data_IF_023899673742
#
_entry.id   IF_023899673742
#
_cell.length_a   1.000
_cell.length_b   1.000
_cell.length_c   1.000
_cell.angle_alpha   90.00
_cell.angle_beta   90.00
_cell.angle_gamma   90.00
#
_symmetry.space_group_name_H-M   'P 1'
#
loop_
_entity.id
_entity.type
_entity.pdbx_description
1 polymer ?
#
# COMPACT_ATOMS: atom_id res chain seq x y z
N UNK A 1 18.79 28.30 -2.03
CA UNK A 1 17.07 27.93 -2.38
C UNK A 1 17.32 26.80 -2.84
N UNK A 2 18.30 26.19 -3.88
CA UNK A 2 18.26 25.02 -4.83
C UNK A 2 18.38 23.88 -3.62
N UNK A 3 18.90 23.58 -3.08
CA UNK A 3 18.78 22.53 -1.92
C UNK A 3 17.47 22.29 -1.38
N UNK A 4 16.45 23.02 -0.94
CA UNK A 4 15.19 22.64 -0.67
C UNK A 4 14.56 22.64 -1.39
N UNK A 5 14.75 22.87 -3.06
CA UNK A 5 14.47 22.50 -4.38
C UNK A 5 14.25 20.78 -4.54
N UNK A 6 15.87 20.36 -4.59
CA UNK A 6 16.32 19.52 -5.12
C UNK A 6 15.71 18.05 -3.50
N UNK A 7 15.37 18.39 -2.66
CA UNK A 7 15.26 17.96 -1.60
C UNK A 7 13.21 17.61 -1.59
N UNK A 8 12.98 18.65 -2.15
CA UNK A 8 11.21 18.64 -2.13
C UNK A 8 10.86 17.56 -3.59
N UNK A 9 11.97 17.40 -4.60
CA UNK A 9 11.34 16.82 -5.86
C UNK A 9 12.36 15.46 -5.20
N UNK A 10 13.03 14.54 -4.32
CA UNK A 10 13.42 13.75 -3.95
C UNK A 10 12.59 13.42 -3.23
N UNK A 11 12.01 14.10 -2.25
CA UNK A 11 10.37 13.88 -1.58
C UNK A 11 9.71 12.77 -2.56
N UNK A 12 9.23 13.84 -3.34
CA UNK A 12 7.68 13.65 -4.00
C UNK A 12 8.34 12.39 -4.50
N UNK A 13 9.58 12.55 -5.13
CA UNK A 13 9.55 10.95 -5.87
C UNK A 13 9.82 9.80 -5.59
N UNK A 14 10.08 9.84 -4.02
CA UNK A 14 10.34 9.05 -2.99
C UNK A 14 8.56 8.40 -2.35
N UNK A 15 7.88 9.17 -2.66
CA UNK A 15 6.63 8.53 -2.25
C UNK A 15 5.76 8.34 -3.44
N UNK A 16 6.22 8.96 -4.69
CA UNK A 16 5.52 8.24 -5.91
C UNK A 16 5.99 6.94 -6.13
N UNK A 17 7.63 6.55 -5.90
CA UNK A 17 7.68 5.11 -5.70
C UNK A 17 7.36 4.13 -4.61
N UNK A 18 6.74 5.06 -3.72
CA UNK A 18 5.90 3.79 -2.36
C UNK A 18 4.86 3.79 -3.42
N UNK A 19 4.00 4.61 -3.83
CA UNK A 19 2.91 4.10 -4.44
C UNK A 19 2.66 3.17 -5.44
N UNK A 20 3.59 3.16 -6.64
CA UNK A 20 3.74 2.38 -7.12
C UNK A 20 4.59 0.62 -6.98
N UNK A 21 5.26 0.76 -5.66
CA UNK A 21 5.61 -0.71 -4.72
C UNK A 21 3.83 -1.37 -4.06
N UNK A 22 3.14 -0.03 -3.50
CA UNK A 22 1.86 -0.47 -3.34
C UNK A 22 0.86 -1.01 -4.06
N UNK A 23 0.84 -0.76 -4.77
CA UNK A 23 0.22 -0.41 -6.26
C UNK A 23 0.42 -2.36 -6.83
N UNK A 24 1.84 -2.05 -7.10
CA UNK A 24 2.36 -3.77 -7.72
C UNK A 24 1.63 -4.28 -6.98
N UNK A 25 2.00 -4.62 -5.86
CA UNK A 25 1.15 -5.74 -4.71
C UNK A 25 0.14 -6.08 -4.39
N UNK A 26 -1.21 -5.01 -4.75
CA UNK A 26 -2.92 -5.01 -4.62
C UNK A 26 -3.00 -5.89 -5.74
N UNK A 27 -2.56 -4.98 -7.47
CA UNK A 27 -2.51 -5.78 -8.30
C UNK A 27 -2.07 -7.33 -8.58
N UNK A 28 -0.84 -7.97 -8.18
CA UNK A 28 -0.74 -9.35 -7.77
C UNK A 28 -1.61 -10.30 -6.56
N UNK A 29 -2.11 -9.57 -5.44
CA UNK A 29 -2.96 -9.84 -5.34
C UNK A 29 -4.40 -9.98 -5.46
N UNK A 30 -5.14 -8.92 -6.66
CA UNK A 30 -6.31 -9.06 -7.10
C UNK A 30 -6.41 -10.16 -8.19
N UNK A 31 -5.04 -9.94 -8.78
CA UNK A 31 -4.97 -11.73 -9.99
C UNK A 31 -4.82 -12.86 -9.37
N UNK A 32 -4.56 -12.72 -8.07
CA UNK A 32 -4.51 -14.13 -7.30
C UNK A 32 -5.78 -14.42 -6.88
N UNK A 33 -6.53 -13.47 -6.39
CA UNK A 33 -7.86 -13.55 -5.93
C UNK A 33 -8.65 -13.90 -6.95
N UNK A 34 -8.50 -13.07 -8.09
CA UNK A 34 -9.22 -13.52 -9.24
C UNK A 34 -9.26 -15.19 -9.63
N UNK A 35 -7.73 -15.30 -9.38
CA UNK A 35 -7.94 -16.84 -10.22
C UNK A 35 -8.44 -17.83 -9.03
N UNK A 36 -8.23 -17.76 -7.87
CA UNK A 36 -9.17 -18.72 -6.88
C UNK A 36 -10.62 -18.68 -7.58
N UNK A 37 -11.19 -17.42 -7.86
CA UNK A 37 -12.39 -17.04 -7.41
C UNK A 37 -13.60 -18.39 -9.00
N UNK A 38 -12.09 -17.96 -10.16
CA UNK A 38 -12.17 -18.60 -11.37
C UNK A 38 -12.59 -20.19 -11.15
N UNK A 39 -11.52 -20.82 -10.24
CA UNK A 39 -11.44 -22.43 -10.04
C UNK A 39 -12.47 -22.52 -9.14
N UNK A 40 -12.97 -21.91 -8.32
CA UNK A 40 -14.11 -22.17 -7.93
C UNK A 40 -15.45 -21.98 -8.33
N UNK A 41 -14.94 -21.37 -9.72
CA UNK A 41 -16.59 -20.99 -10.51
C UNK A 41 -16.59 -22.51 -11.67
N UNK A 42 -15.35 -23.06 -11.64
CA UNK A 42 -15.10 -24.44 -12.06
C UNK A 42 -15.64 -25.23 -11.49
N UNK A 43 -15.86 -25.58 -10.23
CA UNK A 43 -16.39 -26.50 -9.27
C UNK A 43 -17.81 -26.34 -9.33
N UNK A 44 -18.34 -25.13 -9.45
CA UNK A 44 -19.59 -24.66 -9.53
C UNK A 44 -20.21 -25.46 -11.50
N UNK A 45 -19.92 -25.11 -11.84
CA UNK A 45 -20.17 -25.89 -13.23
C UNK A 45 -20.51 -26.80 -13.33
N UNK A 46 -20.30 -28.05 -11.77
CA UNK A 46 -21.26 -29.21 -11.93
C UNK A 46 -22.23 -29.27 -11.53
N UNK A 47 -23.29 -28.31 -11.27
CA UNK A 47 -24.63 -27.64 -10.89
C UNK A 47 -25.36 -27.88 -12.23
N UNK A 48 -25.13 -27.45 -13.44
CA UNK A 48 -25.52 -27.61 -14.95
C UNK A 48 -25.89 -28.81 -15.33
N UNK A 49 -27.40 -28.98 -15.38
CA UNK A 49 -28.37 -30.16 -16.01
C UNK A 49 -27.44 -30.58 -17.82
N UNK A 50 -27.47 -29.32 -18.42
CA UNK A 50 -26.87 -29.94 -19.67
C UNK A 50 -25.53 -30.44 -19.73
N UNK A 51 -25.09 -31.03 -20.32
CA UNK A 51 -23.43 -32.06 -20.46
C UNK A 51 -22.59 -30.98 -21.29
N UNK A 52 -23.04 -30.43 -22.17
CA UNK A 52 -22.22 -29.34 -23.11
C UNK A 52 -22.14 -28.24 -22.43
N UNK A 53 -23.23 -27.46 -21.90
CA UNK A 53 -22.93 -26.52 -21.20
C UNK A 53 -22.08 -26.34 -19.97
N UNK A 54 -21.82 -27.69 -19.25
CA UNK A 54 -20.94 -27.90 -18.23
C UNK A 54 -19.92 -27.86 -18.79
N UNK A 55 -19.63 -28.65 -19.72
CA UNK A 55 -18.45 -28.67 -19.94
C UNK A 55 -17.36 -27.47 -20.61
N UNK A 56 -18.05 -26.33 -21.79
CA UNK A 56 -18.40 -25.58 -22.12
C UNK A 56 -18.05 -24.18 -20.79
N UNK A 57 -18.86 -24.23 -19.80
CA UNK A 57 -18.26 -23.32 -18.30
C UNK A 57 -17.29 -23.56 -17.56
N UNK A 58 -16.97 -25.02 -17.20
CA UNK A 58 -15.68 -25.58 -16.88
C UNK A 58 -14.24 -25.11 -17.91
N UNK A 59 -14.24 -25.65 -19.11
CA UNK A 59 -13.42 -25.20 -19.93
C UNK A 59 -12.82 -23.17 -20.12
N UNK A 60 -14.43 -22.63 -19.92
CA UNK A 60 -14.17 -20.94 -19.84
C UNK A 60 -13.52 -20.83 -18.83
N UNK A 61 -14.24 -21.37 -17.38
CA UNK A 61 -13.81 -21.13 -15.93
C UNK A 61 -12.20 -21.31 -16.23
N UNK A 62 -11.64 -22.52 -16.30
CA UNK A 62 -10.08 -23.01 -16.16
C UNK A 62 -9.48 -21.96 -17.56
N UNK A 63 -9.59 -21.43 -18.41
CA UNK A 63 -8.93 -20.62 -19.26
C UNK A 63 -9.47 -19.13 -18.75
N UNK A 64 -10.16 -19.09 -17.68
CA UNK A 64 -9.66 -17.48 -17.17
C UNK A 64 -8.90 -17.07 -16.16
N UNK A 65 -8.73 -18.59 -15.28
CA UNK A 65 -7.74 -18.69 -14.16
C UNK A 65 -6.55 -18.77 -14.85
N UNK A 66 -6.43 -19.63 -16.43
CA UNK A 66 -5.33 -19.59 -16.86
C UNK A 66 -4.72 -18.33 -16.99
N UNK A 67 -5.28 -17.33 -17.60
CA UNK A 67 -5.70 -16.15 -18.04
C UNK A 67 -4.56 -15.10 -16.55
N UNK A 68 -5.81 -15.23 -16.04
CA UNK A 68 -5.25 -14.26 -14.70
C UNK A 68 -3.90 -15.05 -13.82
N UNK A 69 -3.60 -16.27 -13.99
CA UNK A 69 -2.07 -16.59 -13.05
C UNK A 69 -1.24 -16.10 -14.40
N UNK A 70 -1.21 -16.40 -15.58
CA UNK A 70 -0.13 -15.41 -16.55
C UNK A 70 0.33 -14.74 -16.68
N UNK A 71 -1.02 -13.54 -16.25
CA UNK A 71 -0.58 -11.98 -16.03
C UNK A 71 0.05 -11.24 -14.82
N UNK A 72 -0.22 -12.36 -13.67
CA UNK A 72 0.76 -11.97 -12.70
C UNK A 72 1.89 -12.79 -12.51
N UNK A 73 2.31 -13.60 -13.33
CA UNK A 73 3.51 -14.33 -13.64
C UNK A 73 4.38 -13.45 -14.77
N UNK A 74 3.42 -12.61 -15.91
CA UNK A 74 4.08 -11.59 -16.66
C UNK A 74 4.48 -10.75 -16.04
N UNK A 75 3.62 -9.90 -15.46
CA UNK A 75 3.70 -8.71 -14.21
C UNK A 75 4.85 -8.58 -12.94
N UNK A 76 4.41 -9.85 -12.42
CA UNK A 76 5.93 -10.30 -11.42
C UNK A 76 6.81 -9.78 -12.06
N UNK A 77 7.21 -10.80 -12.76
CA UNK A 77 8.70 -10.72 -13.79
C UNK A 77 9.19 -9.43 -14.28
N UNK A 78 8.12 -8.43 -15.54
CA UNK A 78 8.21 -7.07 -15.57
C UNK A 78 9.01 -6.66 -13.93
N UNK A 79 8.11 -6.45 -13.13
CA UNK A 79 8.68 -5.61 -11.83
C UNK A 79 10.32 -6.12 -11.34
N UNK A 80 10.16 -8.10 -11.79
CA UNK A 80 11.22 -8.11 -10.96
C UNK A 80 12.92 -7.15 -12.08
N UNK A 81 12.62 -7.49 -13.21
CA UNK A 81 13.43 -7.15 -13.78
C UNK A 81 14.24 -5.23 -13.26
N UNK A 82 12.75 -4.69 -13.08
CA UNK A 82 13.37 -3.08 -12.65
C UNK A 82 13.73 -2.89 -11.40
N UNK A 83 13.79 -3.62 -10.44
CA UNK A 83 14.00 -3.96 -9.10
C UNK A 83 16.02 -3.86 -9.29
N UNK A 84 15.68 -5.09 -9.82
CA UNK A 84 17.56 -5.24 -10.12
C UNK A 84 18.21 -4.61 -10.99
N UNK A 85 17.67 -3.73 -11.67
CA UNK A 85 18.64 -2.52 -12.36
C UNK A 85 18.63 -1.50 -11.35
N UNK A 86 17.19 -1.17 -10.54
CA UNK A 86 17.56 -0.33 -9.37
C UNK A 86 18.60 -0.54 -8.30
N UNK A 87 18.83 -1.53 -7.99
CA UNK A 87 19.74 -2.21 -6.77
C UNK A 87 20.93 -2.38 -7.38
N UNK A 88 21.01 -2.69 -8.81
CA UNK A 88 22.53 -2.14 -9.22
C UNK A 88 22.77 -0.50 -9.59
N UNK A 89 22.29 0.20 -9.66
CA UNK A 89 22.59 1.56 -9.69
C UNK A 89 23.17 2.14 -8.31
N UNK A 90 22.05 1.83 -7.45
CA UNK A 90 22.85 1.65 -5.82
C UNK A 90 23.70 1.37 -5.40
N UNK A 91 24.35 0.35 -5.75
CA UNK A 91 25.67 0.36 -5.21
C UNK A 91 27.39 0.78 -5.69
N UNK A 92 26.82 1.77 -6.34
CA UNK A 92 27.74 2.67 -7.26
C UNK A 92 27.57 4.38 -5.87
N UNK A 93 26.73 4.32 -4.93
CA UNK A 93 26.42 5.97 -4.65
C UNK A 93 26.11 5.57 -2.76
N UNK A 94 26.69 4.41 -2.23
CA UNK A 94 27.35 4.99 -0.87
C UNK A 94 28.86 5.80 -0.90
N UNK A 95 28.26 6.83 -1.08
CA UNK A 95 29.18 8.23 -0.68
C UNK A 95 28.23 8.16 0.63
N UNK A 96 28.53 7.61 1.54
CA UNK A 96 28.50 8.29 3.34
C UNK A 96 28.26 10.14 3.39
N UNK A 97 27.17 10.34 3.21
CA UNK A 97 26.95 11.51 3.65
C UNK A 97 27.62 11.71 4.94
N UNK A 98 28.76 12.59 5.50
CA UNK A 98 28.93 12.75 6.82
C UNK A 98 28.02 13.33 7.65
N UNK A 99 27.35 12.52 8.51
CA UNK A 99 27.04 12.84 9.71
C UNK A 99 27.93 13.59 10.49
N UNK A 100 28.20 14.70 10.47
CA UNK A 100 29.40 15.48 11.05
C UNK A 100 28.57 16.27 11.91
N UNK A 101 28.62 16.38 13.18
CA UNK A 101 28.10 17.22 14.33
C UNK A 101 28.16 18.20 14.40
N UNK A 102 27.22 18.95 14.47
CA UNK A 102 27.15 20.39 14.60
C UNK A 102 26.25 20.54 16.06
N UNK A 103 27.25 20.07 17.14
CA UNK A 103 27.09 20.77 18.33
C UNK A 103 28.05 21.69 18.43
N UNK A 104 27.04 23.27 18.39
CA UNK A 104 27.98 24.47 18.94
C UNK A 104 26.94 25.19 19.27
N UNK A 105 26.66 25.37 20.58
CA UNK A 105 26.86 26.32 22.05
C UNK A 105 26.00 27.86 20.93
N UNK A 106 24.51 28.00 21.78
CA UNK A 106 24.41 29.38 21.38
C UNK A 106 23.05 28.83 22.69
N UNK A 107 23.64 29.53 23.56
CA UNK A 107 23.08 30.26 24.88
C UNK A 107 22.61 31.70 24.48
N UNK A 108 21.12 32.32 25.21
CA UNK A 108 20.77 33.30 25.09
C UNK A 108 20.21 33.92 23.60
N UNK A 109 18.72 33.36 23.87
CA UNK A 109 17.51 34.26 23.09
C UNK A 109 16.39 33.96 24.27
N UNK A 110 16.57 34.82 25.36
CA UNK A 110 15.54 35.19 26.38
C UNK A 110 14.56 35.82 25.61
N UNK A 111 12.98 35.90 25.64
CA UNK A 111 12.01 36.76 25.83
C UNK A 111 10.66 36.19 25.74
N UNK A 112 9.49 36.28 26.22
CA UNK A 112 9.23 36.40 27.77
C UNK A 112 8.07 35.46 27.40
N UNK A 113 7.51 34.38 28.41
CA UNK A 113 5.80 34.21 28.85
C UNK A 113 5.43 35.07 29.14
N UNK A 114 4.06 35.48 28.52
CA UNK A 114 3.00 36.20 28.53
C UNK A 114 1.58 34.98 29.03
N UNK A 115 1.12 35.22 30.30
CA UNK A 115 0.29 34.69 30.73
C UNK A 115 -1.31 35.02 30.41
N UNK A 116 -1.91 34.84 30.42
CA UNK A 116 -3.17 34.78 30.73
C UNK A 116 -4.31 33.63 30.37
N UNK A 117 -4.67 32.62 31.36
CA UNK A 117 -6.01 32.70 31.71
C UNK A 117 -7.29 32.72 31.31
N UNK A 118 -8.25 32.42 31.27
CA UNK A 118 -8.63 30.87 31.88
C UNK A 118 -9.89 30.33 30.92
N UNK A 119 -10.76 29.10 30.75
CA UNK A 119 -11.80 28.82 31.57
C UNK A 119 -12.39 27.50 30.92
N UNK A 120 -12.71 26.98 32.06
CA UNK A 120 -13.62 26.07 32.60
C UNK A 120 -14.20 24.66 31.15
N UNK A 121 -14.04 23.31 31.40
CA UNK A 121 -15.19 22.29 31.63
C UNK A 121 -15.96 21.93 30.81
N UNK A 122 -15.84 20.72 30.46
CA UNK A 122 -16.85 19.22 30.89
C UNK A 122 -16.37 18.08 30.50
N UNK A 123 -16.36 17.30 31.88
CA UNK A 123 -15.94 16.21 32.01
C UNK A 123 -17.17 14.83 31.06
N UNK A 124 -16.21 14.21 30.44
CA UNK A 124 -16.73 13.37 30.19
C UNK A 124 -17.47 12.01 30.77
N UNK A 125 -18.58 12.32 31.34
CA UNK A 125 -19.33 11.10 32.35
C UNK A 125 -19.45 10.09 31.60
N UNK A 126 -19.04 8.44 32.37
CA UNK A 126 -19.45 7.41 32.10
C UNK A 126 -20.77 6.57 31.61
N UNK A 127 -20.83 6.21 30.71
CA UNK A 127 -21.93 4.76 30.71
C UNK A 127 -23.25 5.20 31.20
N UNK A 128 -23.93 4.80 30.82
CA UNK A 128 -25.51 4.19 30.67
C UNK A 128 -25.54 2.83 29.66
N UNK A 129 -26.07 1.32 29.97
CA UNK A 129 -26.96 0.88 29.22
C UNK A 129 -27.69 0.39 29.55
N UNK A 130 -28.64 0.71 28.73
CA UNK A 130 -29.99 0.18 28.78
C UNK A 130 -30.95 0.36 27.50
N UNK A 131 -31.55 -0.78 27.27
CA UNK A 131 -32.72 -1.38 26.91
C UNK A 131 -33.60 -0.93 24.90
N UNK A 132 -33.02 -1.44 24.18
CA UNK A 132 -33.92 -1.32 23.22
C UNK A 132 -34.86 -2.36 22.91
N UNK A 133 -36.02 -2.30 23.36
CA UNK A 133 -37.35 -3.26 23.44
C UNK A 133 -38.33 -2.88 22.30
N UNK A 134 -38.49 -3.78 21.08
CA UNK A 134 -39.27 -4.17 20.97
C UNK A 134 -40.83 -3.36 20.89
N UNK A 135 -41.00 -2.77 19.28
CA UNK A 135 -42.40 -2.51 18.95
C UNK A 135 -42.18 -2.69 17.69
#
# INVERSE_FOLDING_TARGET
MEFLRTRSWHYRYAEEVGYAVKEKRRVLETLERESLAWDRREGGARFTHCPTLRQGLSAYAAKQASIRRGLSAKFSRIWADHVDVSQNLNTDNDAQLPTESLRRDSDAIIMPAQVESDDEVLHLDKADESENDLE
#
